data_IF_567856851776
#
_entry.id   IF_567856851776
#
_cell.length_a   1.000
_cell.length_b   1.000
_cell.length_c   1.000
_cell.angle_alpha   90.00
_cell.angle_beta   90.00
_cell.angle_gamma   90.00
#
_symmetry.space_group_name_H-M   'P 1'
#
loop_
_entity.id
_entity.type
_entity.pdbx_description
1 polymer ?
#
# COMPACT_ATOMS: atom_id res chain seq x y z
N UNK A 1 -60.20 19.90 -12.37
CA UNK A 1 -58.73 19.11 -12.63
C UNK A 1 -58.61 19.71 -10.93
N UNK A 2 -58.94 19.53 -10.31
CA UNK A 2 -58.03 19.90 -9.02
C UNK A 2 -56.87 19.05 -7.94
N UNK A 3 -56.01 19.58 -8.37
CA UNK A 3 -54.90 18.38 -7.93
C UNK A 3 -54.56 19.05 -6.37
N UNK A 4 -54.96 18.18 -5.44
CA UNK A 4 -54.28 18.46 -3.94
C UNK A 4 -53.29 18.93 -4.03
N UNK A 5 -52.89 19.72 -2.36
CA UNK A 5 -52.06 20.39 -2.26
C UNK A 5 -50.45 19.43 -1.64
N UNK A 6 -49.55 19.08 -2.05
CA UNK A 6 -48.74 17.91 -1.42
C UNK A 6 -48.39 18.98 -0.07
N UNK A 7 -48.42 18.82 0.99
CA UNK A 7 -48.28 18.68 2.14
C UNK A 7 -47.01 18.37 2.12
N UNK A 8 -46.18 18.77 2.04
CA UNK A 8 -44.92 18.97 2.63
C UNK A 8 -43.90 19.39 3.98
N UNK A 9 -44.96 18.68 4.90
CA UNK A 9 -44.83 18.84 6.40
C UNK A 9 -43.13 18.53 6.68
N UNK A 10 -42.31 19.52 6.80
CA UNK A 10 -41.78 19.53 7.86
C UNK A 10 -40.93 18.55 8.57
N UNK A 11 -40.91 17.47 8.85
CA UNK A 11 -40.07 16.31 9.52
C UNK A 11 -39.81 15.13 8.40
N UNK A 12 -39.52 15.05 7.41
CA UNK A 12 -39.24 14.31 5.92
C UNK A 12 -37.76 13.03 6.97
N UNK A 13 -38.29 11.94 7.37
CA UNK A 13 -37.44 10.53 7.80
C UNK A 13 -36.40 10.75 6.73
N UNK A 14 -36.75 10.49 5.74
CA UNK A 14 -35.94 10.39 4.41
C UNK A 14 -34.40 11.14 4.81
N UNK A 15 -34.58 12.56 4.81
CA UNK A 15 -34.13 14.20 4.75
C UNK A 15 -33.41 13.89 6.30
N UNK A 16 -33.97 13.28 7.25
CA UNK A 16 -33.23 13.42 8.57
C UNK A 16 -31.70 12.14 8.37
N UNK A 17 -32.60 11.26 7.51
CA UNK A 17 -31.90 9.71 7.25
C UNK A 17 -30.10 9.95 6.93
N UNK A 18 -30.54 11.03 5.55
CA UNK A 18 -29.61 11.32 4.71
C UNK A 18 -28.65 12.20 5.72
N UNK A 19 -28.59 13.02 6.29
CA UNK A 19 -27.73 14.08 7.29
C UNK A 19 -27.50 13.22 8.20
N UNK A 20 -27.85 12.44 8.92
CA UNK A 20 -27.33 11.41 9.83
C UNK A 20 -26.00 10.43 8.91
N UNK A 21 -26.13 9.65 8.00
CA UNK A 21 -25.04 9.54 6.85
C UNK A 21 -24.29 9.82 6.47
N UNK A 22 -24.49 11.32 6.24
CA UNK A 22 -23.58 12.62 5.91
C UNK A 22 -22.24 12.45 7.02
N UNK A 23 -22.58 12.55 7.82
CA UNK A 23 -22.08 13.10 9.50
C UNK A 23 -21.07 12.20 9.55
N UNK A 24 -21.22 10.68 9.69
CA UNK A 24 -20.57 9.70 9.62
C UNK A 24 -19.34 9.09 8.50
N UNK A 25 -18.46 10.07 8.62
CA UNK A 25 -17.14 9.18 7.66
C UNK A 25 -16.41 9.52 8.55
N UNK A 26 -15.77 8.33 9.28
CA UNK A 26 -14.30 8.19 10.11
C UNK A 26 -13.53 8.74 9.15
N UNK A 27 -12.76 10.28 9.91
CA UNK A 27 -11.65 10.12 8.86
C UNK A 27 -10.56 9.13 8.46
N UNK A 28 -10.14 8.98 7.77
CA UNK A 28 -9.21 8.09 7.47
C UNK A 28 -7.97 7.97 8.31
N UNK A 29 -7.18 7.00 9.38
CA UNK A 29 -6.76 7.38 10.07
C UNK A 29 -5.26 7.62 9.53
N UNK A 30 -4.34 9.10 9.66
CA UNK A 30 -2.94 9.83 8.88
C UNK A 30 -2.20 8.65 8.90
N UNK A 31 -2.04 8.04 7.08
CA UNK A 31 -1.06 7.62 6.81
C UNK A 31 0.32 7.19 7.43
N UNK A 32 1.20 6.22 7.68
CA UNK A 32 2.10 6.36 8.58
C UNK A 32 2.75 7.28 7.36
N UNK A 33 3.83 8.20 8.55
CA UNK A 33 4.42 9.03 8.52
C UNK A 33 5.43 8.29 6.97
N UNK A 34 6.00 8.48 5.85
CA UNK A 34 6.82 7.76 5.13
C UNK A 34 8.20 7.64 5.68
N UNK A 35 8.66 6.48 6.05
CA UNK A 35 9.93 6.28 6.42
C UNK A 35 10.95 7.08 6.40
N UNK A 36 12.14 7.54 6.85
CA UNK A 36 12.81 8.25 6.30
C UNK A 36 13.65 7.27 5.45
N UNK A 37 14.03 7.67 4.35
CA UNK A 37 15.02 6.86 3.52
C UNK A 37 15.93 6.54 3.84
N UNK A 38 16.34 5.34 4.55
CA UNK A 38 17.72 5.18 4.71
C UNK A 38 18.59 4.67 3.94
N UNK A 39 19.80 5.49 3.71
CA UNK A 39 20.85 5.66 2.85
C UNK A 39 21.27 3.74 2.25
N UNK A 40 20.53 2.76 2.19
CA UNK A 40 20.47 1.42 2.09
C UNK A 40 19.28 0.97 1.75
N UNK A 41 18.21 0.96 1.24
CA UNK A 41 17.12 0.83 0.53
C UNK A 41 17.81 -0.25 0.20
N UNK A 42 17.29 -1.73 0.23
CA UNK A 42 17.60 -2.43 -0.45
C UNK A 42 16.28 -2.67 -1.32
N UNK A 43 15.92 -2.70 -2.84
CA UNK A 43 14.27 -2.58 -3.59
C UNK A 43 14.43 -4.30 -3.47
N UNK A 44 13.28 -5.09 -3.34
CA UNK A 44 12.62 -6.00 -3.79
C UNK A 44 12.34 -6.49 -4.82
N UNK A 45 13.19 -6.94 -5.63
CA UNK A 45 12.98 -7.43 -7.21
C UNK A 45 12.47 -8.55 -7.51
N UNK A 46 11.80 -8.69 -8.36
CA UNK A 46 11.30 -10.20 -8.90
C UNK A 46 12.03 -10.44 -10.15
N UNK A 47 13.68 -11.22 -9.70
CA UNK A 47 14.39 -11.63 -11.08
C UNK A 47 14.56 -12.99 -11.15
N UNK A 48 14.74 -13.49 -12.13
CA UNK A 48 15.25 -15.29 -12.56
C UNK A 48 16.67 -15.19 -12.80
N UNK A 49 17.27 -16.39 -11.69
CA UNK A 49 18.71 -16.48 -11.62
C UNK A 49 18.36 -17.95 -11.37
N UNK A 50 19.59 -18.61 -12.05
CA UNK A 50 19.97 -20.05 -12.58
C UNK A 50 20.27 -21.08 -11.77
N UNK A 51 19.67 -22.01 -11.43
CA UNK A 51 19.76 -22.76 -10.72
C UNK A 51 21.20 -22.84 -9.77
N UNK A 52 22.17 -23.06 -11.03
CA UNK A 52 23.12 -23.76 -10.21
C UNK A 52 23.99 -22.10 -9.66
N UNK A 53 23.88 -21.07 -10.08
CA UNK A 53 24.29 -20.10 -9.52
C UNK A 53 23.64 -19.69 -8.37
N UNK A 54 22.35 -19.86 -8.03
CA UNK A 54 21.71 -20.10 -7.10
C UNK A 54 21.99 -20.98 -5.81
N UNK A 55 22.32 -22.09 -6.27
CA UNK A 55 22.90 -23.16 -5.59
C UNK A 55 24.22 -22.91 -4.85
N UNK A 56 24.93 -22.40 -5.81
CA UNK A 56 26.91 -21.92 -5.60
C UNK A 56 26.36 -20.96 -4.09
N UNK A 57 25.75 -19.86 -4.19
CA UNK A 57 25.65 -18.99 -3.14
C UNK A 57 24.99 -19.65 -1.86
N UNK A 58 23.94 -20.14 -2.12
CA UNK A 58 22.99 -20.91 -0.98
C UNK A 58 23.95 -21.89 -0.25
N UNK A 59 25.02 -22.58 -0.81
CA UNK A 59 25.74 -23.54 0.03
C UNK A 59 27.07 -22.86 1.01
N UNK A 60 27.17 -21.77 0.71
CA UNK A 60 27.52 -21.04 1.55
C UNK A 60 26.86 -20.67 2.80
N UNK A 61 25.80 -21.01 3.69
CA UNK A 61 24.92 -20.85 4.41
C UNK A 61 24.37 -19.32 4.19
N UNK A 62 23.54 -19.19 5.24
CA UNK A 62 22.98 -17.97 5.77
C UNK A 62 23.51 -16.86 5.34
N UNK A 63 22.64 -15.67 4.49
CA UNK A 63 23.35 -14.49 4.13
C UNK A 63 23.74 -14.28 2.40
N UNK A 64 23.18 -15.69 1.65
CA UNK A 64 23.60 -15.83 0.31
C UNK A 64 23.39 -14.69 -0.26
N UNK A 65 21.85 -13.96 -0.36
CA UNK A 65 21.38 -13.00 -1.07
C UNK A 65 22.53 -11.52 -0.68
N UNK A 66 23.03 -11.81 0.41
CA UNK A 66 24.08 -10.36 0.34
C UNK A 66 25.40 -10.47 -0.31
N UNK A 67 25.79 -12.00 -0.53
CA UNK A 67 26.91 -12.10 -1.43
C UNK A 67 26.39 -12.12 -2.46
N UNK A 68 25.48 -12.73 -3.16
CA UNK A 68 24.90 -12.19 -4.64
C UNK A 68 25.22 -10.59 -4.90
N UNK A 69 24.67 -9.81 -3.73
CA UNK A 69 24.62 -8.27 -3.80
C UNK A 69 26.36 -7.36 -3.88
N UNK A 70 26.84 -8.32 -3.13
CA UNK A 70 28.52 -7.93 -3.22
C UNK A 70 29.10 -8.38 -4.63
N UNK A 71 28.56 -9.65 -4.84
CA UNK A 71 29.39 -10.04 -6.12
C UNK A 71 29.25 -8.82 -7.54
N UNK A 72 27.42 -8.34 -7.73
CA UNK A 72 26.79 -7.60 -8.13
C UNK A 72 27.48 -5.75 -8.20
N UNK A 73 27.89 -5.92 -7.00
CA UNK A 73 28.50 -4.18 -6.55
C UNK A 73 30.18 -4.41 -7.32
N UNK A 74 30.86 -5.34 -7.33
CA UNK A 74 32.09 -5.99 -7.54
C UNK A 74 31.80 -5.62 -9.25
N UNK A 75 31.20 -6.07 -9.95
CA UNK A 75 31.20 -6.37 -11.52
C UNK A 75 30.73 -4.65 -11.83
N UNK A 76 30.17 -3.85 -10.92
CA UNK A 76 29.77 -2.42 -11.40
C UNK A 76 30.40 -1.63 -11.38
N UNK A 77 31.49 -1.80 -10.00
CA UNK A 77 32.30 -0.81 -9.53
C UNK A 77 33.52 -0.63 -10.40
N UNK A 78 33.72 -0.71 -11.76
CA UNK A 78 34.76 -0.62 -12.96
C UNK A 78 34.88 0.62 -13.17
#
# INVERSE_FOLDING_TARGET
MSRPPFRSTSRDPRSLAEAAFKSTKPEPPPLPAAKPALPSVREMVTLRIDQDVLAHFQEGGPGWQDRINDALRTLIAK
#
